data_IF_144445198624
#
_entry.id   IF_144445198624
#
_cell.length_a   1.000
_cell.length_b   1.000
_cell.length_c   1.000
_cell.angle_alpha   90.00
_cell.angle_beta   90.00
_cell.angle_gamma   90.00
#
_symmetry.space_group_name_H-M   'P 1'
#
loop_
_entity.id
_entity.type
_entity.pdbx_description
1 polymer ?
#
# COMPACT_ATOMS: atom_id res chain seq x y z
N UNK A 1 -18.55 -9.61 6.86
CA UNK A 1 -17.25 -9.59 6.76
C UNK A 1 -16.68 -10.41 5.24
N UNK A 2 -16.17 -10.60 4.60
CA UNK A 2 -16.15 -11.62 3.08
C UNK A 2 -14.40 -11.54 2.80
N UNK A 3 -14.26 -12.82 3.08
CA UNK A 3 -13.21 -13.41 3.05
C UNK A 3 -12.82 -14.32 2.12
N UNK A 4 -11.75 -13.90 1.13
CA UNK A 4 -11.58 -15.20 0.04
C UNK A 4 -10.19 -14.96 0.02
N UNK A 5 -9.66 -16.01 -0.63
CA UNK A 5 -8.47 -16.35 -0.86
C UNK A 5 -8.11 -16.22 -2.24
N UNK A 6 -6.81 -15.29 -2.99
CA UNK A 6 -6.65 -15.26 -3.87
C UNK A 6 -5.12 -16.13 -4.38
N UNK A 7 -4.95 -16.65 -5.48
CA UNK A 7 -3.51 -16.64 -6.18
C UNK A 7 -3.35 -16.40 -7.36
N UNK A 8 -2.28 -16.08 -7.54
CA UNK A 8 -1.75 -16.06 -9.57
C UNK A 8 -2.75 -16.43 -10.27
N UNK A 9 -3.32 -16.39 -11.13
CA UNK A 9 -3.82 -16.43 -12.20
C UNK A 9 -3.11 -16.92 -13.58
N UNK A 10 -2.40 -18.03 -13.84
CA UNK A 10 -1.72 -19.02 -14.93
C UNK A 10 -1.54 -18.33 -16.03
N UNK A 11 -3.04 -17.75 -16.32
CA UNK A 11 -3.34 -17.66 -18.07
C UNK A 11 -3.43 -16.10 -18.28
N UNK A 12 -2.96 -15.21 -17.00
CA UNK A 12 -2.68 -13.67 -17.18
C UNK A 12 -1.74 -13.34 -17.74
N UNK A 13 -1.63 -12.87 -19.01
CA UNK A 13 -0.43 -12.39 -19.50
C UNK A 13 -0.40 -10.72 -19.12
N UNK A 14 0.88 -10.52 -17.94
CA UNK A 14 0.03 -9.23 -17.44
C UNK A 14 1.24 -8.02 -18.65
N UNK A 15 1.03 -6.89 -18.90
CA UNK A 15 1.82 -5.77 -19.55
C UNK A 15 2.06 -4.78 -18.86
N UNK A 16 2.30 -4.71 -17.61
CA UNK A 16 2.35 -3.13 -16.93
C UNK A 16 3.06 -4.00 -15.65
N UNK A 17 3.45 -3.15 -15.28
CA UNK A 17 4.40 -3.46 -13.70
C UNK A 17 3.82 -3.75 -12.85
N UNK A 18 2.19 -3.19 -12.39
CA UNK A 18 1.12 -3.14 -11.35
C UNK A 18 1.21 -4.43 -11.80
N UNK A 19 0.37 -5.06 -13.08
CA UNK A 19 -0.02 -6.21 -13.26
C UNK A 19 0.72 -7.38 -13.25
N UNK A 20 2.47 -7.28 -13.27
CA UNK A 20 3.14 -8.29 -13.05
C UNK A 20 3.45 -8.41 -11.11
N UNK A 21 3.31 -7.22 -10.66
CA UNK A 21 3.19 -7.32 -9.32
C UNK A 21 2.24 -8.74 -8.56
N UNK A 22 0.76 -8.06 -9.40
CA UNK A 22 -0.15 -8.99 -9.15
C UNK A 22 -0.36 -10.79 -9.10
N UNK A 23 0.28 -10.16 -10.57
CA UNK A 23 0.63 -12.16 -11.01
C UNK A 23 1.35 -12.83 -10.35
N UNK A 24 2.05 -11.83 -9.31
CA UNK A 24 3.27 -13.04 -8.17
C UNK A 24 2.43 -13.12 -7.24
N UNK A 25 1.13 -12.21 -6.68
CA UNK A 25 0.69 -12.04 -5.48
C UNK A 25 -0.24 -13.77 -4.96
N UNK A 26 0.07 -14.01 -3.68
CA UNK A 26 -0.84 -14.69 -3.53
C UNK A 26 -1.52 -14.63 -1.90
N UNK A 27 -2.80 -14.94 -1.69
CA UNK A 27 -2.55 -14.49 -0.34
C UNK A 27 -4.37 -14.36 0.08
N UNK A 28 -4.98 -13.37 1.38
CA UNK A 28 -5.84 -13.43 1.75
C UNK A 28 -6.26 -12.15 2.07
N UNK A 29 -7.90 -11.96 1.53
CA UNK A 29 -8.36 -10.52 1.51
C UNK A 29 -9.77 -10.29 2.41
N UNK A 30 -9.88 -9.16 3.64
CA UNK A 30 -11.17 -9.05 3.96
C UNK A 30 -11.68 -7.52 3.60
N UNK A 31 -12.85 -8.08 3.46
CA UNK A 31 -13.62 -7.06 2.47
C UNK A 31 -14.73 -7.23 3.45
N UNK A 32 -15.22 -5.99 3.84
CA UNK A 32 -16.48 -5.20 4.83
C UNK A 32 -17.45 -5.25 3.99
N UNK A 33 -18.47 -6.16 4.35
CA UNK A 33 -19.81 -6.18 3.85
C UNK A 33 -20.90 -5.14 3.40
N UNK A 34 -20.50 -4.23 4.20
CA UNK A 34 -21.12 -2.40 4.07
C UNK A 34 -21.00 -1.84 3.35
N UNK A 35 -19.55 -1.54 3.37
CA UNK A 35 -18.89 -0.45 2.37
C UNK A 35 -18.26 -0.92 1.31
N UNK A 36 -18.12 -2.37 1.35
CA UNK A 36 -17.32 -2.97 0.17
C UNK A 36 -16.02 -2.15 -0.05
N UNK A 37 -15.16 -2.48 1.69
CA UNK A 37 -13.78 -1.52 1.41
C UNK A 37 -12.85 -2.84 1.81
N UNK A 38 -11.61 -2.59 1.64
CA UNK A 38 -10.92 -3.59 1.64
C UNK A 38 -10.31 -3.57 3.76
N UNK A 39 -10.87 -3.91 4.11
CA UNK A 39 -10.46 -4.01 5.71
C UNK A 39 -9.39 -4.43 5.74
N UNK A 40 -8.88 -5.84 5.59
CA UNK A 40 -7.32 -6.54 5.58
C UNK A 40 -6.87 -6.71 4.39
N UNK A 41 -5.82 -6.94 4.04
CA UNK A 41 -5.00 -7.96 2.73
C UNK A 41 -3.60 -8.08 3.62
N UNK A 42 -3.78 -10.11 3.71
CA UNK A 42 -2.30 -10.44 3.95
C UNK A 42 -1.72 -11.06 2.46
N UNK A 43 -0.96 -10.56 1.81
CA UNK A 43 -0.33 -11.41 0.67
C UNK A 43 1.35 -11.55 0.65
N UNK A 44 1.79 -12.33 0.18
CA UNK A 44 3.24 -12.95 -0.13
C UNK A 44 3.63 -12.99 -1.65
N UNK A 45 4.91 -12.77 -2.23
CA UNK A 45 4.52 -13.76 -3.28
C UNK A 45 5.00 -14.70 -3.97
N UNK A 46 5.02 -15.23 -4.63
CA UNK A 46 4.62 -17.30 -4.89
C UNK A 46 5.88 -17.27 -5.44
N UNK A 47 6.64 -16.01 -6.50
CA UNK A 47 7.64 -16.18 -6.67
C UNK A 47 8.45 -15.15 -7.32
N UNK A 48 10.26 -15.29 -7.59
CA UNK A 48 10.64 -14.39 -7.51
C UNK A 48 10.13 -13.04 -9.11
N UNK A 49 10.16 -11.64 -8.78
CA UNK A 49 10.13 -10.66 -9.66
C UNK A 49 11.07 -9.93 -10.36
N UNK A 50 11.76 -9.86 -11.33
CA UNK A 50 12.44 -9.34 -11.92
C UNK A 50 12.09 -8.18 -12.76
N UNK A 51 13.12 -7.21 -12.17
CA UNK A 51 12.96 -5.45 -12.68
C UNK A 51 13.70 -5.71 -13.61
N UNK A 52 13.71 -5.00 -15.38
CA UNK A 52 14.53 -4.91 -16.45
C UNK A 52 15.49 -6.78 -16.12
N UNK A 53 14.30 -7.63 -16.40
CA UNK A 53 15.40 -8.33 -16.80
C UNK A 53 16.11 -9.49 -15.48
N UNK A 54 15.70 -8.94 -14.38
CA UNK A 54 16.84 -8.81 -13.42
C UNK A 54 18.07 -8.12 -13.22
N UNK A 55 18.38 -7.78 -13.80
CA UNK A 55 19.55 -6.45 -14.20
C UNK A 55 19.24 -5.82 -12.83
N UNK A 56 18.49 -4.52 -12.90
CA UNK A 56 18.76 -3.99 -11.59
C UNK A 56 17.96 -4.77 -10.46
N UNK A 57 16.83 -5.02 -10.41
CA UNK A 57 16.25 -5.82 -8.67
C UNK A 57 15.87 -6.56 -9.22
N UNK A 58 15.76 -7.61 -8.39
CA UNK A 58 15.05 -9.03 -8.01
C UNK A 58 13.98 -9.15 -6.60
N UNK A 59 12.95 -9.00 -6.55
CA UNK A 59 12.02 -9.25 -5.80
C UNK A 59 11.93 -10.35 -5.13
N UNK A 60 12.00 -10.69 -4.38
CA UNK A 60 11.98 -12.42 -3.65
C UNK A 60 11.03 -13.02 -3.65
N UNK A 61 11.02 -14.15 -4.32
CA UNK A 61 9.75 -15.12 -3.29
C UNK A 61 9.41 -14.77 -1.75
N UNK A 62 8.47 -15.19 -1.15
CA UNK A 62 8.74 -14.87 0.48
C UNK A 62 8.38 -13.57 0.85
N UNK A 63 8.66 -12.45 -0.37
CA UNK A 63 8.36 -11.04 0.16
C UNK A 63 6.60 -10.85 0.63
N UNK A 64 6.53 -10.09 1.54
CA UNK A 64 5.16 -10.40 2.28
C UNK A 64 4.60 -8.86 2.58
N UNK A 65 3.19 -8.99 2.69
CA UNK A 65 2.95 -7.18 2.91
C UNK A 65 1.03 -7.80 3.75
N UNK A 66 1.19 -7.31 4.84
CA UNK A 66 0.02 -7.49 5.66
C UNK A 66 -0.60 -5.63 5.58
N UNK A 67 -1.86 -5.21 5.02
CA UNK A 67 -1.98 -3.97 5.58
C UNK A 67 -3.53 -4.06 6.10
N UNK A 68 -3.92 -3.25 7.22
CA UNK A 68 -5.04 -3.38 7.82
C UNK A 68 -5.55 -1.95 7.88
N UNK A 69 -7.11 -1.97 7.90
CA UNK A 69 -7.89 -0.54 8.03
C UNK A 69 -9.10 -0.75 9.00
N UNK A 70 -9.05 0.61 9.86
CA UNK A 70 -10.22 0.48 10.58
C UNK A 70 -11.35 1.25 10.34
N UNK A 71 -12.48 0.84 10.39
CA UNK A 71 -13.39 2.01 10.23
C UNK A 71 -13.50 3.17 11.18
N UNK A 72 -13.27 4.12 10.97
CA UNK A 72 -12.86 5.51 12.05
C UNK A 72 -14.37 6.09 12.24
N UNK A 73 -14.66 6.44 13.69
CA UNK A 73 -15.51 7.13 14.23
C UNK A 73 -16.90 7.08 13.24
N UNK A 74 -17.32 5.86 12.87
CA UNK A 74 -18.11 5.38 11.93
C UNK A 74 -18.59 6.29 10.71
N UNK A 75 -17.12 7.12 9.85
CA UNK A 75 -17.05 7.79 9.10
C UNK A 75 -16.32 7.47 7.64
N UNK A 76 -15.05 6.92 7.59
CA UNK A 76 -14.11 6.69 7.00
C UNK A 76 -12.93 5.42 7.24
N UNK A 77 -12.87 4.69 6.23
CA UNK A 77 -12.16 3.51 6.84
C UNK A 77 -10.26 4.59 6.39
N UNK A 78 -9.11 4.36 8.07
CA UNK A 78 -8.02 4.54 7.96
C UNK A 78 -6.91 3.51 7.51
N UNK A 79 -6.05 3.36 7.68
CA UNK A 79 -5.06 2.56 7.92
C UNK A 79 -4.77 2.66 9.10
N UNK A 80 -4.55 0.87 9.73
CA UNK A 80 -3.91 1.43 10.84
C UNK A 80 -2.82 0.54 11.12
N UNK A 81 -2.28 -0.29 10.39
CA UNK A 81 -1.03 -1.49 10.61
C UNK A 81 -0.68 -1.88 9.31
N UNK A 82 0.61 -1.72 8.92
CA UNK A 82 1.18 -2.05 8.04
C UNK A 82 2.39 -2.96 7.92
N UNK A 83 2.36 -3.94 7.45
CA UNK A 83 3.92 -4.82 7.70
C UNK A 83 4.00 -5.28 6.27
N UNK A 84 5.46 -4.95 6.34
CA UNK A 84 6.25 -5.86 5.12
C UNK A 84 7.37 -6.42 5.18
N UNK A 85 7.85 -7.57 4.64
CA UNK A 85 9.14 -8.16 4.92
C UNK A 85 9.53 -8.35 3.20
N UNK A 86 10.30 -7.56 2.98
CA UNK A 86 10.89 -7.58 1.57
C UNK A 86 12.53 -7.90 1.42
N UNK A 87 12.51 -8.79 0.47
CA UNK A 87 13.86 -9.65 -0.25
C UNK A 87 14.10 -8.82 -1.16
N UNK A 88 15.47 -8.33 -1.51
CA UNK A 88 15.71 -7.52 -2.60
C UNK A 88 16.94 -8.26 -2.90
N UNK A 89 17.31 -8.59 -4.33
CA UNK A 89 18.84 -8.20 -4.53
C UNK A 89 18.76 -7.62 -6.13
N UNK A 90 19.98 -6.76 -5.54
CA UNK A 90 20.58 -5.32 -6.27
C UNK A 90 21.29 -5.61 -7.37
N UNK A 91 21.67 -5.73 -8.53
CA UNK A 91 22.34 -5.76 -9.51
C UNK A 91 22.76 -7.00 -9.58
N UNK A 92 22.46 -8.20 -9.56
CA UNK A 92 23.02 -9.02 -9.56
C UNK A 92 23.86 -9.76 -8.24
N UNK A 93 24.45 -8.69 -7.34
CA UNK A 93 24.69 -8.71 -6.12
C UNK A 93 24.07 -8.98 -4.79
N UNK A 94 24.61 -9.31 -3.82
CA UNK A 94 24.23 -9.47 -2.53
C UNK A 94 23.07 -9.05 -2.66
N UNK A 95 21.73 -9.92 -2.07
CA UNK A 95 20.58 -9.36 -1.70
C UNK A 95 20.60 -9.53 -0.16
N UNK A 96 19.96 -8.38 0.54
CA UNK A 96 19.11 -8.29 1.43
C UNK A 96 17.86 -8.10 1.72
N UNK A 97 17.43 -7.89 3.13
CA UNK A 97 15.87 -8.18 3.75
C UNK A 97 15.65 -6.81 3.81
N UNK A 98 14.25 -6.34 3.99
CA UNK A 98 14.09 -5.28 5.15
C UNK A 98 12.60 -5.55 5.64
N UNK A 99 12.02 -5.32 6.92
CA UNK A 99 11.23 -5.53 7.47
C UNK A 99 10.86 -3.94 8.14
N UNK A 100 9.60 -3.35 7.19
CA UNK A 100 9.01 -2.27 7.88
C UNK A 100 7.78 -2.66 8.98
N UNK A 101 7.30 -2.19 10.27
CA UNK A 101 5.97 -2.26 10.64
C UNK A 101 5.42 -0.93 11.04
N UNK A 102 4.09 -0.58 10.62
CA UNK A 102 3.37 0.79 10.47
C UNK A 102 3.13 0.78 11.38
N UNK A 103 2.21 1.48 12.53
CA UNK A 103 1.10 1.51 13.12
C UNK A 103 0.61 3.14 12.83
N UNK A 104 -0.81 3.07 13.09
CA UNK A 104 -1.32 4.48 12.70
C UNK A 104 -2.36 4.89 13.56
N UNK A 105 -2.73 5.57 14.40
CA UNK A 105 -3.56 6.19 15.75
C UNK A 105 -3.86 7.39 15.88
N UNK A 106 -4.49 8.00 16.64
CA UNK A 106 -4.54 8.54 17.04
C UNK A 106 -4.79 10.38 15.92
N UNK A 107 -6.25 9.36 14.91
CA UNK A 107 -6.58 10.31 13.88
C UNK A 107 -7.65 11.04 14.39
N UNK A 108 -7.79 12.43 13.92
CA UNK A 108 -8.09 13.33 14.14
C UNK A 108 -9.12 13.81 12.78
N UNK A 109 -10.39 14.19 13.41
CA UNK A 109 -11.45 15.18 12.43
C UNK A 109 -10.79 16.50 12.49
N UNK A 110 -10.42 17.09 11.11
CA UNK A 110 -10.42 18.30 11.33
C UNK A 110 -11.55 19.28 10.75
N UNK A 111 -12.21 20.02 10.97
CA UNK A 111 -13.37 20.80 10.12
C UNK A 111 -12.38 21.91 9.69
N UNK A 112 -12.04 22.03 8.29
CA UNK A 112 -11.71 23.12 7.84
C UNK A 112 -12.88 23.87 7.28
N UNK A 113 -13.07 24.95 7.13
CA UNK A 113 -14.04 25.83 6.53
C UNK A 113 -13.25 26.44 5.63
N UNK A 114 -13.34 26.42 4.79
CA UNK A 114 -12.70 26.61 3.34
C UNK A 114 -13.14 28.09 3.05
N UNK A 115 -13.16 28.72 3.36
CA UNK A 115 -13.81 30.18 2.27
C UNK A 115 -13.59 29.89 1.45
N UNK A 116 -13.94 29.49 0.91
CA UNK A 116 -14.01 29.54 -0.68
C UNK A 116 -13.44 31.05 -1.18
N UNK A 117 -12.67 31.16 -1.35
CA UNK A 117 -12.51 32.60 -1.86
C UNK A 117 -11.46 32.39 -2.15
N UNK A 118 -11.83 32.15 -3.18
CA UNK A 118 -11.02 32.16 -4.73
C UNK A 118 -10.20 32.40 -4.47
N UNK A 119 -9.72 32.20 -5.06
CA UNK A 119 -9.47 32.56 -5.18
C UNK A 119 -8.00 32.91 -5.17
N UNK A 120 -7.52 32.70 -5.26
CA UNK A 120 -6.02 32.92 -5.51
C UNK A 120 -5.81 31.95 -4.81
N UNK A 121 -5.30 31.55 -4.93
CA UNK A 121 -4.69 30.23 -4.61
C UNK A 121 -3.76 30.43 -4.19
N UNK A 122 -3.09 30.71 -3.70
CA UNK A 122 -2.09 30.38 -3.25
C UNK A 122 -1.57 30.63 -3.00
N UNK A 123 -0.63 30.99 -2.74
CA UNK A 123 -0.50 31.27 -2.25
C UNK A 123 -0.17 31.45 -1.23
N UNK A 124 -0.20 31.92 -0.82
CA UNK A 124 -0.91 31.75 0.28
C UNK A 124 0.18 30.72 0.78
N UNK A 125 -0.03 30.31 0.62
CA UNK A 125 0.32 29.01 1.19
C UNK A 125 1.24 29.22 1.06
N UNK A 126 1.84 29.41 0.91
CA UNK A 126 2.73 29.49 1.45
C UNK A 126 2.89 29.46 2.08
N UNK A 127 2.63 30.30 2.29
CA UNK A 127 3.05 30.83 3.31
C UNK A 127 3.32 30.29 4.45
N UNK A 128 2.78 30.69 4.27
CA UNK A 128 2.80 30.47 5.80
C UNK A 128 2.27 28.88 6.04
N UNK A 129 3.42 28.58 5.74
CA UNK A 129 3.35 27.65 6.21
C UNK A 129 4.60 27.70 6.58
N UNK A 130 5.15 27.93 6.26
CA UNK A 130 6.07 27.69 6.75
C UNK A 130 6.00 27.91 8.01
N UNK A 131 6.09 27.31 8.54
CA UNK A 131 5.95 27.50 9.57
C UNK A 131 6.68 28.10 10.39
N UNK A 132 7.18 28.18 10.13
CA UNK A 132 7.27 28.84 10.99
C UNK A 132 7.73 28.51 12.11
N UNK A 133 7.88 28.31 12.08
CA UNK A 133 8.11 28.05 12.99
C UNK A 133 8.24 27.87 14.17
#
# INVERSE_FOLDING_TARGET
>A
MLVFDFEPNPDFNPHKLEERVVQKLAGVLWIDEKTLTVARLQAYFVGDMKLAGGLLANVQKGTSLVLEQSFINNEVWLPTYDEAHVGVRLLMLKGFKIAVVTRYSDYKRFNVETLATTGKPKEAADKGTRPQP
#
